data_IF_022571456202
#
_entry.id   IF_022571456202
#
_cell.length_a   1.000
_cell.length_b   1.000
_cell.length_c   1.000
_cell.angle_alpha   90.00
_cell.angle_beta   90.00
_cell.angle_gamma   90.00
#
_symmetry.space_group_name_H-M   'P 1'
#
loop_
_entity.id
_entity.type
_entity.pdbx_description
1 polymer ?
#
# COMPACT_ATOMS: atom_id res chain seq x y z
N UNK A 1 20.09 12.55 -16.03
CA UNK A 1 19.20 12.80 -14.87
C UNK A 1 20.36 12.92 -13.41
N UNK A 2 21.71 12.45 -13.08
CA UNK A 2 22.39 12.73 -12.02
C UNK A 2 22.44 14.23 -12.42
N UNK A 3 23.15 14.65 -13.79
CA UNK A 3 23.17 16.28 -13.10
C UNK A 3 21.93 17.27 -12.90
N UNK A 4 21.09 16.62 -13.22
CA UNK A 4 19.55 17.54 -13.06
C UNK A 4 19.70 17.66 -11.15
N UNK A 5 19.85 16.12 -10.68
CA UNK A 5 19.68 15.96 -9.26
C UNK A 5 20.87 16.71 -8.52
N UNK A 6 22.11 16.57 -9.35
CA UNK A 6 23.27 17.41 -9.29
C UNK A 6 22.96 19.14 -8.85
N UNK A 7 22.53 19.66 -10.15
CA UNK A 7 21.97 21.10 -10.11
C UNK A 7 20.98 21.33 -9.52
N UNK A 8 19.87 20.70 -8.80
CA UNK A 8 19.20 21.28 -8.05
C UNK A 8 19.08 20.83 -6.44
N UNK A 9 20.32 20.32 -6.19
CA UNK A 9 20.72 20.34 -4.78
C UNK A 9 21.56 21.62 -4.66
N UNK A 10 22.51 21.96 -5.54
CA UNK A 10 23.64 23.32 -5.47
C UNK A 10 22.74 24.53 -5.08
N UNK A 11 21.52 24.28 -6.28
CA UNK A 11 20.28 25.38 -6.03
C UNK A 11 20.14 25.23 -4.58
N UNK A 12 19.50 23.98 -4.15
CA UNK A 12 19.21 24.04 -2.83
C UNK A 12 20.10 24.88 -1.77
N UNK A 13 21.52 24.59 -1.25
CA UNK A 13 22.68 24.99 -0.79
C UNK A 13 22.82 26.89 -1.32
N UNK A 14 22.39 26.90 -2.48
CA UNK A 14 22.81 28.29 -2.62
C UNK A 14 21.82 29.19 -1.87
N UNK A 15 20.25 28.92 -1.92
CA UNK A 15 19.05 29.10 -1.46
C UNK A 15 19.08 29.31 -0.02
N UNK A 16 19.88 28.01 0.55
CA UNK A 16 20.02 28.06 1.86
C UNK A 16 21.37 29.57 2.26
N UNK A 17 22.29 28.99 1.75
CA UNK A 17 22.93 30.25 2.29
C UNK A 17 22.50 32.03 1.97
N UNK A 18 21.98 32.38 1.38
CA UNK A 18 20.93 33.09 1.27
C UNK A 18 20.00 33.52 2.16
N UNK A 19 19.62 32.69 2.90
CA UNK A 19 18.27 32.69 3.86
C UNK A 19 19.38 32.95 5.41
N UNK A 20 20.53 32.39 5.31
CA UNK A 20 21.26 32.40 5.97
C UNK A 20 21.96 34.25 6.37
N UNK A 21 22.03 34.68 5.25
CA UNK A 21 22.58 36.05 5.28
C UNK A 21 21.31 36.46 5.99
N UNK A 22 20.25 36.50 5.72
CA UNK A 22 18.84 36.90 6.09
C UNK A 22 18.84 36.94 7.26
N UNK A 23 18.50 35.56 8.01
CA UNK A 23 18.59 35.41 9.18
C UNK A 23 19.25 36.05 9.76
N UNK A 24 20.30 36.32 9.69
CA UNK A 24 21.51 36.79 10.33
C UNK A 24 21.31 38.26 10.75
N UNK A 25 20.87 38.79 9.76
CA UNK A 25 20.38 40.09 9.73
C UNK A 25 19.45 40.58 10.86
N UNK A 26 18.69 39.69 10.38
CA UNK A 26 17.41 39.82 11.34
C UNK A 26 17.34 39.51 13.02
N UNK A 27 18.17 38.74 13.20
CA UNK A 27 19.14 38.39 14.46
C UNK A 27 19.77 39.44 15.12
N UNK A 28 20.32 40.00 14.11
CA UNK A 28 21.62 41.75 14.69
C UNK A 28 20.75 42.42 14.48
N UNK A 29 19.30 42.53 14.45
CA UNK A 29 18.52 43.75 14.57
C UNK A 29 18.68 44.46 13.25
N UNK A 30 19.41 44.54 12.61
CA UNK A 30 20.41 45.69 11.24
C UNK A 30 19.73 45.12 9.76
N UNK A 31 20.19 46.48 9.38
CA UNK A 31 20.07 45.70 7.40
C UNK A 31 21.41 44.88 6.68
N UNK A 32 21.23 44.10 6.08
CA UNK A 32 22.15 43.94 4.82
C UNK A 32 23.43 44.34 5.09
N UNK A 33 24.82 44.43 5.51
CA UNK A 33 25.86 45.04 5.65
C UNK A 33 26.52 45.60 3.64
N UNK A 34 26.92 46.10 3.49
CA UNK A 34 27.12 46.53 1.98
C UNK A 34 28.36 45.44 1.21
N UNK A 35 28.95 44.44 2.28
CA UNK A 35 29.26 43.61 1.44
C UNK A 35 28.63 42.42 1.80
N UNK A 36 27.71 41.86 2.95
CA UNK A 36 26.72 40.72 2.83
C UNK A 36 25.97 41.35 1.60
N UNK A 37 25.70 42.49 1.31
CA UNK A 37 24.68 42.84 0.31
C UNK A 37 25.13 42.35 -1.19
N UNK A 38 26.34 42.80 -1.34
CA UNK A 38 27.37 42.23 -2.59
C UNK A 38 27.17 40.47 -2.85
N UNK A 39 27.36 40.15 -1.50
CA UNK A 39 27.36 38.46 -1.74
C UNK A 39 26.08 37.82 -1.82
N UNK A 40 25.14 38.49 -1.35
CA UNK A 40 23.89 37.91 -1.57
C UNK A 40 23.49 38.23 -3.03
N UNK A 41 23.56 39.59 -3.84
CA UNK A 41 23.58 39.37 -5.44
C UNK A 41 24.43 38.77 -5.87
N UNK A 42 25.60 38.37 -5.48
CA UNK A 42 26.41 37.17 -6.17
C UNK A 42 25.37 35.59 -6.42
N UNK A 43 25.11 35.69 -5.07
CA UNK A 43 24.72 34.26 -4.90
C UNK A 43 23.18 34.20 -5.45
N UNK A 44 22.60 35.27 -5.88
CA UNK A 44 21.49 35.06 -6.29
C UNK A 44 21.63 35.19 -8.00
N UNK A 45 22.93 36.43 -8.60
CA UNK A 45 23.35 35.36 -9.79
C UNK A 45 22.87 33.89 -10.18
N UNK A 46 24.10 33.31 -9.50
CA UNK A 46 24.53 31.96 -9.28
C UNK A 46 23.03 31.05 -9.50
N UNK A 47 22.21 31.25 -8.48
CA UNK A 47 20.82 30.96 -8.45
C UNK A 47 19.95 31.27 -9.82
N UNK A 48 20.13 32.17 -10.46
CA UNK A 48 19.39 32.73 -11.68
C UNK A 48 20.03 31.82 -12.38
N UNK A 49 21.38 31.95 -12.64
CA UNK A 49 22.63 30.90 -13.71
C UNK A 49 21.76 29.30 -13.63
N UNK A 50 21.72 29.19 -12.66
CA UNK A 50 21.09 27.73 -12.39
C UNK A 50 19.92 27.13 -12.70
N UNK A 51 18.95 28.23 -12.57
CA UNK A 51 17.63 27.99 -12.53
C UNK A 51 17.62 28.07 -14.22
N UNK A 52 18.28 28.82 -15.05
CA UNK A 52 18.20 28.66 -16.45
C UNK A 52 18.81 27.29 -17.27
N UNK A 53 19.71 26.77 -16.38
CA UNK A 53 20.30 25.66 -16.48
C UNK A 53 19.26 24.41 -16.23
N UNK A 54 18.88 24.64 -15.03
CA UNK A 54 17.72 23.64 -14.69
C UNK A 54 16.88 23.16 -15.58
N UNK A 55 16.08 24.21 -16.03
CA UNK A 55 15.50 24.67 -16.98
C UNK A 55 15.43 23.57 -18.41
N UNK A 56 17.09 23.93 -18.94
CA UNK A 56 17.67 23.39 -20.41
C UNK A 56 17.40 21.36 -19.90
N UNK A 57 18.32 21.35 -18.39
CA UNK A 57 17.80 19.69 -18.62
C UNK A 57 16.56 19.26 -18.73
N UNK A 58 15.92 20.19 -18.06
CA UNK A 58 14.20 19.90 -18.29
C UNK A 58 13.66 19.70 -19.31
N UNK A 59 13.43 20.41 -19.81
CA UNK A 59 13.11 20.76 -21.67
C UNK A 59 13.78 19.35 -22.15
N UNK A 60 15.57 18.93 -22.18
CA UNK A 60 15.75 17.72 -22.91
C UNK A 60 15.46 16.16 -22.28
N UNK A 61 15.54 16.90 -20.83
CA UNK A 61 14.33 15.39 -20.16
C UNK A 61 13.35 15.22 -20.72
N UNK A 62 12.22 16.36 -20.73
CA UNK A 62 10.86 16.28 -21.08
C UNK A 62 10.98 15.54 -22.65
N UNK A 63 11.73 16.10 -23.25
CA UNK A 63 11.96 15.56 -24.98
C UNK A 63 12.37 14.55 -24.93
N UNK A 64 13.46 13.79 -24.26
CA UNK A 64 13.60 12.29 -24.07
C UNK A 64 12.73 11.13 -24.03
N UNK A 65 11.97 11.93 -22.85
CA UNK A 65 10.43 11.35 -22.32
C UNK A 65 9.44 11.50 -23.33
N UNK A 66 9.09 12.51 -24.09
CA UNK A 66 8.13 12.53 -25.71
C UNK A 66 8.89 11.63 -26.59
N UNK A 67 10.31 11.56 -27.11
CA UNK A 67 10.75 10.27 -27.63
C UNK A 67 10.00 8.82 -27.39
N UNK A 68 10.32 8.18 -26.06
CA UNK A 68 9.66 7.59 -25.79
C UNK A 68 8.43 7.14 -25.86
N UNK A 69 7.63 8.16 -25.67
CA UNK A 69 6.29 8.52 -25.75
C UNK A 69 5.83 7.62 -27.19
N UNK A 70 6.36 7.79 -28.22
CA UNK A 70 6.31 7.68 -29.18
C UNK A 70 6.44 5.53 -29.76
N UNK A 71 6.64 5.32 -28.75
CA UNK A 71 6.13 3.34 -28.84
C UNK A 71 5.02 3.33 -27.97
N UNK A 72 4.23 2.69 -28.30
CA UNK A 72 3.07 2.60 -27.90
C UNK A 72 2.88 1.69 -26.44
N UNK A 73 2.05 2.28 -25.40
CA UNK A 73 2.19 1.84 -24.14
C UNK A 73 2.08 0.83 -23.48
N UNK A 74 2.79 -0.14 -23.52
CA UNK A 74 2.62 -1.77 -22.82
C UNK A 74 2.66 -1.30 -21.54
N UNK A 75 2.13 -1.63 -20.74
CA UNK A 75 1.36 -1.81 -19.38
C UNK A 75 2.43 -2.32 -18.55
N UNK A 76 3.53 -2.34 -18.75
CA UNK A 76 4.84 -3.15 -18.20
C UNK A 76 5.82 -1.83 -18.54
N UNK A 77 5.85 -1.68 -16.55
CA UNK A 77 7.05 -0.51 -15.92
C UNK A 77 8.45 -1.67 -16.67
N UNK A 78 9.13 -0.82 -17.38
CA UNK A 78 10.76 -1.76 -17.86
C UNK A 78 11.63 -1.66 -16.52
N UNK A 79 12.17 -2.44 -16.49
CA UNK A 79 13.17 -3.00 -15.29
C UNK A 79 13.89 -2.44 -15.04
N UNK A 80 14.72 -1.29 -16.05
CA UNK A 80 15.51 0.04 -15.84
C UNK A 80 14.82 0.97 -14.67
N UNK A 81 13.50 1.08 -14.77
CA UNK A 81 12.66 2.28 -14.36
C UNK A 81 12.80 1.58 -12.95
N UNK A 82 12.80 0.38 -12.39
CA UNK A 82 12.36 -0.42 -11.08
C UNK A 82 13.77 -0.54 -10.53
N UNK A 83 14.70 -0.91 -11.30
CA UNK A 83 15.95 -0.32 -10.79
C UNK A 83 16.35 0.97 -9.83
N UNK A 84 15.91 2.05 -10.59
CA UNK A 84 15.95 3.47 -10.26
C UNK A 84 15.18 3.29 -8.93
N UNK A 85 14.08 2.83 -8.99
CA UNK A 85 13.09 3.02 -7.72
C UNK A 85 13.76 2.58 -6.34
N UNK A 86 14.13 1.22 -6.72
CA UNK A 86 14.71 0.35 -5.52
C UNK A 86 15.95 1.25 -5.08
N UNK A 87 17.31 1.50 -6.01
CA UNK A 87 18.57 2.37 -5.78
C UNK A 87 18.42 3.43 -5.02
N UNK A 88 17.10 4.57 -5.22
CA UNK A 88 17.53 5.72 -5.03
C UNK A 88 16.07 6.45 -4.39
N UNK A 89 15.26 4.99 -4.43
CA UNK A 89 13.99 5.62 -3.34
C UNK A 89 13.12 6.53 -3.84
N UNK A 90 13.55 7.07 -5.24
CA UNK A 90 12.84 8.29 -5.85
C UNK A 90 11.75 8.02 -6.13
N UNK A 91 10.60 8.13 -5.48
CA UNK A 91 9.05 8.35 -5.81
C UNK A 91 8.90 9.03 -7.10
N UNK A 92 8.03 8.56 -8.13
CA UNK A 92 7.32 9.02 -8.78
C UNK A 92 6.44 10.53 -7.94
N UNK A 93 7.27 11.79 -7.93
CA UNK A 93 5.87 12.67 -7.47
C UNK A 93 4.86 12.49 -7.96
N UNK A 94 3.96 11.87 -7.47
CA UNK A 94 2.86 12.10 -7.37
C UNK A 94 2.86 13.26 -6.43
N UNK A 95 2.77 14.90 -6.64
CA UNK A 95 2.19 15.36 -5.55
C UNK A 95 0.98 15.89 -5.28
N UNK A 96 0.74 15.11 -4.21
CA UNK A 96 -0.35 16.10 -3.19
C UNK A 96 0.06 16.00 -1.83
N UNK A 97 0.63 17.25 -1.17
CA UNK A 97 1.45 17.58 -0.42
C UNK A 97 0.37 16.91 0.87
N UNK A 98 0.97 16.46 2.15
CA UNK A 98 1.78 16.71 3.09
C UNK A 98 2.56 15.54 3.36
N UNK A 99 3.58 15.20 3.79
CA UNK A 99 4.42 13.81 4.35
C UNK A 99 4.40 14.12 5.94
N UNK A 100 3.96 13.06 6.69
CA UNK A 100 3.50 12.69 7.60
C UNK A 100 3.84 11.09 7.73
N UNK A 101 5.39 10.56 8.02
CA UNK A 101 5.57 9.83 8.70
C UNK A 101 5.46 8.28 7.97
N UNK A 102 6.20 7.91 7.19
CA UNK A 102 6.00 5.72 7.35
C UNK A 102 6.36 5.06 5.95
N UNK A 103 7.40 5.09 5.77
CA UNK A 103 8.02 3.59 5.45
C UNK A 103 7.76 2.80 4.18
N UNK A 104 9.03 2.42 3.31
CA UNK A 104 8.54 1.53 2.33
C UNK A 104 7.85 1.49 1.68
N UNK A 105 7.14 1.84 0.85
CA UNK A 105 6.22 1.22 -0.23
C UNK A 105 6.64 0.54 -1.46
N UNK A 106 6.59 -0.76 -0.93
CA UNK A 106 6.31 -1.89 -1.88
C UNK A 106 5.43 -1.19 -2.94
N UNK A 107 6.27 -1.71 -4.10
CA UNK A 107 5.49 -1.04 -5.56
C UNK A 107 4.22 -1.76 -5.63
N UNK A 108 3.35 -0.53 -5.65
CA UNK A 108 1.54 -0.54 -6.34
C UNK A 108 1.60 -2.57 -6.97
N UNK A 109 2.32 -2.04 -7.91
CA UNK A 109 3.04 -3.43 -8.83
C UNK A 109 2.97 -4.85 -7.99
N UNK A 110 4.30 -4.93 -7.21
CA UNK A 110 4.31 -6.09 -6.62
C UNK A 110 3.10 -6.32 -5.75
N UNK A 111 2.50 -5.74 -5.15
CA UNK A 111 1.59 -5.85 -4.34
C UNK A 111 0.15 -6.98 -4.73
N UNK A 112 0.06 -6.25 -6.06
CA UNK A 112 -1.08 -6.22 -7.13
C UNK A 112 -0.90 -7.86 -7.88
N UNK A 113 0.57 -8.08 -8.08
CA UNK A 113 1.04 -9.36 -8.47
C UNK A 113 0.92 -10.27 -7.68
N UNK A 114 0.99 -10.30 -6.46
CA UNK A 114 0.96 -11.36 -5.28
C UNK A 114 -0.52 -11.40 -4.92
N UNK A 115 -1.36 -10.29 -5.11
CA UNK A 115 -2.56 -10.73 -4.87
C UNK A 115 -3.40 -11.50 -5.81
N UNK A 116 -2.57 -11.15 -6.92
CA UNK A 116 -2.96 -11.82 -8.73
C UNK A 116 -2.89 -13.37 -8.06
N UNK A 117 -1.69 -13.51 -7.61
CA UNK A 117 -1.14 -14.89 -7.51
C UNK A 117 -1.82 -15.63 -6.14
N UNK A 118 -2.08 -14.56 -5.54
CA UNK A 118 -2.60 -15.53 -3.97
C UNK A 118 -3.83 -15.58 -4.90
N UNK A 119 -4.92 -15.12 -5.45
CA UNK A 119 -6.07 -15.42 -5.79
C UNK A 119 -5.75 -16.73 -6.60
N UNK A 120 -5.22 -16.87 -7.60
CA UNK A 120 -4.86 -17.65 -8.89
C UNK A 120 -4.50 -19.43 -7.81
N UNK A 121 -3.55 -19.18 -7.45
CA UNK A 121 -2.85 -20.36 -6.74
C UNK A 121 -3.97 -20.82 -4.86
N UNK A 122 -4.92 -20.40 -4.39
CA UNK A 122 -5.59 -20.24 -3.06
C UNK A 122 -6.79 -20.95 -3.83
N UNK A 123 -6.78 -22.37 -3.30
CA UNK A 123 -8.29 -22.56 -3.29
C UNK A 123 -9.16 -22.13 -2.84
N UNK A 124 -8.66 -21.77 -1.68
CA UNK A 124 -9.54 -21.29 -0.23
C UNK A 124 -10.10 -19.90 -0.62
N UNK A 125 -9.49 -19.01 -1.90
CA UNK A 125 -10.07 -17.88 -1.97
C UNK A 125 -10.71 -18.51 -3.02
N UNK A 126 -11.07 -19.38 -4.02
CA UNK A 126 -11.63 -19.98 -4.67
C UNK A 126 -13.30 -20.30 -4.25
N UNK A 127 -13.32 -20.59 -2.85
CA UNK A 127 -14.18 -21.34 -2.23
C UNK A 127 -14.79 -20.27 -1.34
N UNK A 128 -14.48 -19.65 -1.02
CA UNK A 128 -14.73 -18.61 -0.03
C UNK A 128 -15.13 -16.74 -0.70
N UNK A 129 -16.41 -16.66 0.15
CA UNK A 129 -16.23 -14.79 -0.21
C UNK A 129 -15.62 -13.95 0.12
N UNK A 130 -14.37 -13.21 -0.34
CA UNK A 130 -13.63 -12.21 0.20
C UNK A 130 -13.99 -10.76 0.24
N UNK A 131 -13.98 -10.14 1.04
CA UNK A 131 -14.30 -8.90 1.30
C UNK A 131 -13.08 -7.77 1.99
N UNK A 132 -13.11 -6.74 1.25
CA UNK A 132 -12.25 -5.75 1.43
C UNK A 132 -12.84 -4.49 2.77
N UNK A 133 -11.82 -4.83 3.78
CA UNK A 133 -11.84 -4.15 5.34
C UNK A 133 -11.19 -2.83 5.82
N UNK A 134 -11.65 -2.09 5.76
CA UNK A 134 -10.22 -0.78 6.47
C UNK A 134 -10.33 -0.89 7.56
N UNK A 135 -10.56 -1.32 8.60
CA UNK A 135 -10.64 -1.40 9.95
C UNK A 135 -10.12 -3.24 9.99
N UNK A 136 -9.36 -2.97 11.37
CA UNK A 136 -8.51 -4.23 12.25
C UNK A 136 -9.77 -5.49 12.20
N UNK A 137 -10.67 -5.45 12.34
CA UNK A 137 -12.27 -6.15 12.71
C UNK A 137 -12.94 -6.39 11.57
N UNK A 138 -13.70 -7.26 11.31
CA UNK A 138 -14.76 -7.06 9.71
C UNK A 138 -15.90 -7.69 10.81
N UNK A 139 -17.41 -6.95 10.89
CA UNK A 139 -18.79 -7.53 11.47
C UNK A 139 -19.61 -7.20 10.87
N UNK A 140 -20.11 -8.73 11.02
CA UNK A 140 -21.86 -9.11 10.14
C UNK A 140 -22.55 -9.56 11.06
N UNK A 141 -23.62 -9.07 10.79
CA UNK A 141 -24.84 -9.35 11.34
C UNK A 141 -25.57 -10.36 10.81
N UNK A 142 -26.12 -11.92 10.85
CA UNK A 142 -26.49 -12.96 10.65
C UNK A 142 -27.84 -13.29 11.40
N UNK A 143 -28.76 -13.68 10.74
CA UNK A 143 -29.77 -14.34 11.63
C UNK A 143 -29.71 -15.37 11.73
N UNK A 144 -30.24 -15.50 12.63
CA UNK A 144 -29.86 -17.11 13.47
C UNK A 144 -31.41 -17.62 13.00
N UNK A 145 -32.75 -17.34 12.44
CA UNK A 145 -33.52 -17.92 11.96
C UNK A 145 -34.64 -17.37 13.47
N UNK A 146 -35.84 -18.51 13.71
CA UNK A 146 -36.59 -17.80 14.77
C UNK A 146 -37.80 -17.60 14.07
N UNK A 147 -38.41 -17.24 13.12
CA UNK A 147 -39.23 -16.65 12.33
C UNK A 147 -40.40 -17.78 12.27
N UNK A 148 -41.58 -17.92 13.14
CA UNK A 148 -42.73 -18.64 13.63
C UNK A 148 -43.79 -18.38 12.16
N UNK A 149 -44.45 -19.52 10.94
CA UNK A 149 -45.16 -19.19 10.83
C UNK A 149 -46.53 -19.87 10.97
N UNK A 150 -47.87 -18.89 11.42
CA UNK A 150 -48.75 -19.69 11.44
C UNK A 150 -50.09 -19.89 10.35
N UNK A 151 -51.04 -20.69 10.43
CA UNK A 151 -51.95 -20.68 9.82
C UNK A 151 -53.30 -20.01 10.40
N UNK A 152 -53.90 -19.12 9.78
CA UNK A 152 -55.42 -18.71 10.49
C UNK A 152 -56.44 -19.38 9.62
N UNK A 153 -57.41 -19.11 10.78
CA UNK A 153 -58.71 -20.04 10.26
C UNK A 153 -59.70 -19.01 10.58
N UNK A 154 -61.10 -18.90 9.54
CA UNK A 154 -61.94 -18.05 9.66
C UNK A 154 -62.57 -17.72 11.04
N UNK A 155 -62.74 -16.40 11.17
CA UNK A 155 -63.52 -16.03 12.73
C UNK A 155 -62.85 -15.97 13.58
N UNK A 156 -61.19 -16.73 13.69
CA UNK A 156 -60.40 -16.55 14.84
C UNK A 156 -59.54 -15.63 15.21
N UNK A 157 -59.28 -15.17 16.40
CA UNK A 157 -58.00 -14.09 16.32
C UNK A 157 -56.84 -14.57 16.21
N UNK A 158 -55.67 -13.92 15.37
CA UNK A 158 -54.09 -14.30 14.73
C UNK A 158 -53.65 -13.95 15.93
N UNK A 159 -52.93 -14.62 16.85
CA UNK A 159 -51.71 -14.58 17.97
C UNK A 159 -50.26 -13.39 16.76
N UNK A 160 -49.51 -13.59 17.90
CA UNK A 160 -48.20 -12.80 17.36
C UNK A 160 -47.59 -14.06 17.49
N UNK A 161 -46.46 -14.23 16.10
CA UNK A 161 -45.81 -14.91 15.67
C UNK A 161 -44.29 -14.62 15.91
N UNK A 162 -43.27 -15.57 16.19
CA UNK A 162 -41.72 -15.50 16.86
C UNK A 162 -40.97 -14.30 15.49
N UNK A 163 -40.46 -13.37 16.47
CA UNK A 163 -40.05 -12.96 15.91
C UNK A 163 -38.00 -13.68 15.62
N UNK A 164 -37.57 -13.09 13.86
CA UNK A 164 -36.48 -13.98 13.97
C UNK A 164 -34.90 -13.08 14.95
N UNK A 165 -34.54 -13.55 15.50
CA UNK A 165 -33.44 -13.12 16.14
C UNK A 165 -31.85 -12.90 15.09
N UNK A 166 -31.18 -12.13 15.66
CA UNK A 166 -29.53 -11.78 14.31
C UNK A 166 -28.65 -11.69 15.73
N UNK A 167 -27.63 -12.50 15.13
CA UNK A 167 -26.61 -12.46 16.14
C UNK A 167 -25.83 -11.56 15.22
N UNK A 168 -24.42 -10.92 16.02
CA UNK A 168 -22.90 -10.27 15.71
C UNK A 168 -22.32 -11.25 15.68
N UNK A 169 -21.56 -11.74 13.85
CA UNK A 169 -20.20 -12.09 14.18
C UNK A 169 -19.06 -11.28 13.57
N UNK A 170 -18.17 -11.47 14.39
CA UNK A 170 -16.90 -10.66 14.56
C UNK A 170 -15.75 -11.66 14.05
N UNK A 171 -15.33 -10.98 12.96
CA UNK A 171 -13.71 -11.50 12.69
C UNK A 171 -12.88 -10.88 12.24
N UNK A 172 -11.57 -11.03 13.40
CA UNK A 172 -10.34 -10.39 13.77
C UNK A 172 -9.36 -10.92 12.49
N UNK A 173 -8.67 -9.36 11.99
CA UNK A 173 -7.76 -9.69 11.00
C UNK A 173 -5.97 -9.50 11.59
N UNK A 174 -5.32 -10.29 11.23
CA UNK A 174 -4.14 -10.61 11.66
C UNK A 174 -3.25 -10.24 10.75
N UNK A 175 -1.97 -9.41 10.27
CA UNK A 175 -1.12 -8.97 8.76
C UNK A 175 -0.30 -10.30 9.36
N UNK A 176 0.02 -10.78 8.00
CA UNK A 176 0.91 -11.40 7.10
C UNK A 176 2.16 -10.73 6.69
N UNK A 177 3.35 -11.01 6.74
CA UNK A 177 4.55 -9.98 6.34
C UNK A 177 5.37 -10.95 6.08
N UNK A 178 6.86 -10.54 5.36
CA UNK A 178 7.94 -11.29 4.56
C UNK A 178 9.29 -10.21 4.33
N UNK A 179 9.75 -9.75 4.68
CA UNK A 179 11.16 -9.34 4.77
C UNK A 179 12.10 -10.04 4.05
N UNK A 180 12.46 -10.53 2.78
CA UNK A 180 13.74 -10.80 1.96
C UNK A 180 14.37 -9.96 2.18
N UNK A 181 15.46 -10.41 2.11
CA UNK A 181 16.74 -9.66 1.71
C UNK A 181 17.71 -10.00 0.49
N UNK A 182 18.11 -9.46 -0.15
CA UNK A 182 18.83 -9.22 -1.27
C UNK A 182 20.16 -8.69 -1.37
N UNK A 183 21.14 -8.70 -2.21
CA UNK A 183 22.68 -8.87 -2.37
C UNK A 183 22.21 -7.55 -3.55
N UNK A 184 23.44 -6.75 -3.36
CA UNK A 184 23.83 -5.68 -4.24
C UNK A 184 24.36 -6.21 -5.40
N UNK A 185 25.09 -7.62 -5.35
CA UNK A 185 25.11 -8.14 -7.01
C UNK A 185 24.61 -8.44 -7.73
N UNK A 186 23.03 -9.16 -7.16
CA UNK A 186 21.90 -9.35 -7.19
C UNK A 186 21.36 -8.83 -8.34
N UNK A 187 21.12 -7.30 -7.56
CA UNK A 187 20.25 -6.34 -8.16
C UNK A 187 21.33 -5.34 -9.45
N UNK A 188 22.57 -6.01 -9.87
CA UNK A 188 23.96 -5.07 -10.58
C UNK A 188 23.36 -6.17 -11.95
N UNK A 189 22.78 -7.69 -12.09
CA UNK A 189 22.48 -8.71 -12.98
C UNK A 189 21.58 -8.02 -13.26
N UNK A 190 21.86 -7.49 -14.82
CA UNK A 190 20.58 -6.98 -16.22
C UNK A 190 20.19 -7.76 -16.37
N UNK A 191 20.43 -9.69 -16.92
CA UNK A 191 19.53 -9.92 -17.26
C UNK A 191 18.72 -10.99 -16.84
N UNK A 192 18.57 -10.90 -15.50
CA UNK A 192 17.78 -11.24 -14.15
C UNK A 192 16.41 -10.39 -13.70
N UNK A 193 14.93 -10.95 -14.05
CA UNK A 193 14.08 -10.56 -13.96
C UNK A 193 14.13 -10.90 -12.01
N UNK A 194 14.30 -10.12 -10.83
CA UNK A 194 14.64 -10.07 -9.60
C UNK A 194 13.04 -9.99 -9.36
N UNK A 195 12.49 -8.91 -9.62
CA UNK A 195 11.42 -8.56 -9.30
C UNK A 195 9.92 -9.67 -9.71
N UNK A 196 10.30 -10.24 -10.78
CA UNK A 196 9.46 -11.36 -11.00
C UNK A 196 9.47 -12.51 -10.46
N UNK A 197 11.10 -12.65 -9.76
CA UNK A 197 11.54 -14.03 -9.38
C UNK A 197 11.19 -13.41 -7.92
N UNK A 198 11.28 -12.51 -7.25
CA UNK A 198 10.82 -11.94 -5.73
C UNK A 198 9.71 -12.59 -5.71
N UNK A 199 8.83 -11.91 -6.42
CA UNK A 199 7.21 -12.04 -6.25
C UNK A 199 7.14 -13.03 -6.51
N UNK A 200 7.55 -13.78 -7.15
CA UNK A 200 7.16 -15.39 -7.30
C UNK A 200 7.35 -16.19 -5.28
N UNK A 201 8.30 -15.90 -5.55
CA UNK A 201 8.86 -16.02 -4.30
C UNK A 201 8.52 -16.19 -2.45
N UNK A 202 8.02 -14.99 -2.68
CA UNK A 202 7.30 -14.41 -1.59
C UNK A 202 5.44 -15.13 -1.76
N UNK A 203 4.89 -15.08 -2.93
CA UNK A 203 3.45 -15.43 -3.43
C UNK A 203 3.25 -16.74 -2.76
N UNK A 204 4.22 -17.84 -2.69
CA UNK A 204 3.95 -19.10 -2.56
C UNK A 204 3.98 -18.88 -0.74
N UNK A 205 4.75 -18.84 -0.28
CA UNK A 205 4.83 -18.89 1.34
C UNK A 205 3.77 -18.54 1.77
N UNK A 206 2.97 -17.06 1.17
CA UNK A 206 1.71 -16.52 1.47
C UNK A 206 0.36 -17.60 1.03
N UNK A 207 0.65 -18.50 -0.08
CA UNK A 207 -1.10 -18.83 0.05
C UNK A 207 -0.71 -19.81 0.60
N UNK A 208 0.37 -20.52 0.97
CA UNK A 208 0.54 -21.72 2.09
C UNK A 208 0.39 -21.42 3.56
N UNK A 209 0.79 -20.29 4.00
CA UNK A 209 0.53 -19.93 5.42
C UNK A 209 -0.79 -19.46 5.49
N UNK A 210 -1.40 -18.72 4.27
CA UNK A 210 -3.28 -18.98 4.28
C UNK A 210 -4.07 -19.47 4.70
N UNK A 211 -3.59 -20.62 3.68
CA UNK A 211 -4.44 -21.77 3.58
C UNK A 211 -4.39 -22.67 4.84
N UNK A 212 -2.99 -22.91 5.17
CA UNK A 212 -3.24 -23.27 7.07
C UNK A 212 -4.16 -22.87 7.97
N UNK A 213 -3.73 -21.02 7.92
CA UNK A 213 -4.43 -20.45 8.81
C UNK A 213 -5.83 -20.34 8.88
N UNK A 214 -6.38 -20.42 7.53
CA UNK A 214 -7.95 -20.61 7.38
C UNK A 214 -8.38 -22.19 7.43
N UNK A 215 -7.84 -22.80 7.88
CA UNK A 215 -7.85 -24.34 7.88
C UNK A 215 -8.33 -24.72 8.95
N UNK A 216 -7.08 -25.06 10.09
CA UNK A 216 -7.02 -25.54 11.13
C UNK A 216 -6.33 -24.94 12.47
N UNK A 217 -6.18 -23.30 12.02
CA UNK A 217 -5.25 -22.46 13.29
C UNK A 217 -6.35 -22.32 14.35
N UNK A 218 -5.85 -21.99 15.18
CA UNK A 218 -6.73 -21.91 16.46
C UNK A 218 -6.78 -20.41 17.02
N UNK A 219 -6.34 -19.84 16.10
CA UNK A 219 -6.61 -18.09 16.11
C UNK A 219 -5.93 -17.04 17.29
N UNK A 220 -4.65 -18.01 17.77
CA UNK A 220 -3.80 -17.27 18.69
C UNK A 220 -2.44 -16.48 17.54
N UNK A 221 -3.13 -14.72 17.80
CA UNK A 221 -2.69 -13.94 16.80
C UNK A 221 -2.00 -14.59 15.12
N UNK A 222 -3.01 -15.70 14.76
CA UNK A 222 -3.52 -15.82 13.40
C UNK A 222 -4.86 -15.85 13.40
N UNK A 223 -5.12 -16.45 12.15
CA UNK A 223 -6.73 -16.60 11.35
C UNK A 223 -7.73 -17.71 12.23
N UNK A 224 -8.95 -17.87 12.61
CA UNK A 224 -9.30 -18.75 13.30
C UNK A 224 -9.30 -19.85 12.11
N UNK A 225 -8.79 -21.27 11.73
CA UNK A 225 -9.52 -22.09 10.95
C UNK A 225 -11.03 -22.47 10.69
N UNK A 226 -11.70 -22.87 10.43
CA UNK A 226 -12.98 -23.21 9.99
C UNK A 226 -13.18 -24.90 11.07
N UNK A 227 -12.11 -25.52 10.64
CA UNK A 227 -11.76 -26.81 11.50
C UNK A 227 -11.73 -26.38 13.11
N UNK A 228 -11.62 -25.72 13.44
CA UNK A 228 -11.22 -25.13 15.01
C UNK A 228 -12.76 -24.63 15.48
N UNK A 229 -13.58 -24.42 14.91
CA UNK A 229 -15.10 -23.99 15.31
C UNK A 229 -15.72 -25.07 15.87
N UNK A 230 -16.24 -25.02 17.74
CA UNK A 230 -16.37 -25.84 17.88
C UNK A 230 -17.94 -26.47 17.04
N UNK A 231 -17.71 -27.71 17.05
CA UNK A 231 -19.15 -28.51 16.27
C UNK A 231 -19.63 -29.15 17.30
N UNK A 232 -21.10 -28.72 16.69
CA UNK A 232 -22.68 -29.43 16.96
C UNK A 232 -23.69 -30.17 16.68
N UNK A 233 -23.42 -31.64 17.25
CA UNK A 233 -24.63 -32.20 16.85
C UNK A 233 -25.88 -32.12 16.34
N UNK A 234 -26.23 -30.79 16.97
CA UNK A 234 -28.05 -30.45 16.68
C UNK A 234 -28.62 -29.79 15.49
N UNK A 235 -29.68 -30.20 14.63
CA UNK A 235 -30.20 -30.10 13.44
C UNK A 235 -30.37 -29.04 12.85
N UNK A 236 -29.47 -27.83 12.37
CA UNK A 236 -29.52 -27.20 11.16
C UNK A 236 -30.18 -25.45 11.48
N UNK A 237 -31.40 -25.43 12.56
CA UNK A 237 -32.06 -24.04 12.99
C UNK A 237 -32.22 -23.75 14.47
N UNK A 238 -30.96 -24.51 15.40
CA UNK A 238 -30.82 -23.85 17.09
C UNK A 238 -29.36 -24.27 16.62
N UNK A 239 -28.31 -23.47 16.55
CA UNK A 239 -26.93 -23.29 16.63
C UNK A 239 -26.78 -21.95 17.09
N UNK A 240 -25.97 -21.63 17.99
CA UNK A 240 -25.11 -20.60 18.26
C UNK A 240 -23.74 -19.60 17.32
N UNK A 241 -23.93 -18.59 16.49
CA UNK A 241 -23.67 -18.69 15.27
C UNK A 241 -21.82 -18.60 15.37
N UNK A 242 -21.27 -19.47 16.03
CA UNK A 242 -20.51 -19.72 16.10
C UNK A 242 -20.09 -21.10 16.08
N UNK A 243 -21.01 -22.34 15.65
CA UNK A 243 -20.65 -23.74 15.63
C UNK A 243 -21.05 -23.89 14.23
N UNK A 244 -20.07 -25.01 13.62
CA UNK A 244 -20.33 -25.68 12.70
C UNK A 244 -21.47 -26.73 12.55
N UNK A 245 -22.42 -26.90 11.41
CA UNK A 245 -22.78 -28.12 11.08
C UNK A 245 -22.17 -29.56 10.46
N UNK A 246 -22.01 -30.41 11.02
CA UNK A 246 -21.19 -31.65 10.48
C UNK A 246 -22.41 -32.17 9.15
#
# INVERSE_FOLDING_TARGET
MKKLLELRQQKSDLTQQMRSFLTKAENEKRSLNTDEAKQFYELRNQSDTLNTEIARYESLADEERSQATTQPISNKLSNDELRHYVLMGEARSLSTGVPFDGGYTVIPELNKQIMQQLTDESIMHRICSVKTTRSNEYKQFVSVGGAAVAHGEEGKVRGETATPKMEEVSIKLFPIYAYPRITQEIIEFRDVDIMGWLTAEIADPFVDTEERDLVSDDGSKQAKGFLSYPRDTQAGKVHASVTLQN
#
